data_IF_687924810771
#
_entry.id   IF_687924810771
#
_cell.length_a   1.000
_cell.length_b   1.000
_cell.length_c   1.000
_cell.angle_alpha   90.00
_cell.angle_beta   90.00
_cell.angle_gamma   90.00
#
_symmetry.space_group_name_H-M   'P 1'
#
loop_
_entity.id
_entity.type
_entity.pdbx_description
1 polymer ?
#
# COMPACT_ATOMS: atom_id res chain seq x y z
N UNK A 1 6.82 13.80 16.03
CA UNK A 1 5.69 13.46 14.57
C UNK A 1 6.64 12.24 14.37
N UNK A 2 6.61 10.71 14.69
CA UNK A 2 6.86 9.97 14.59
C UNK A 2 6.44 9.15 12.83
N UNK A 3 7.40 9.60 12.26
CA UNK A 3 7.47 8.78 11.20
C UNK A 3 7.48 7.42 11.15
N UNK A 4 6.66 6.33 10.97
CA UNK A 4 7.00 5.09 11.05
C UNK A 4 7.44 3.94 9.81
N UNK A 5 8.10 4.95 9.23
CA UNK A 5 8.79 4.21 7.83
C UNK A 5 9.08 2.79 8.34
N UNK A 6 8.70 1.73 8.15
CA UNK A 6 8.87 0.44 8.52
C UNK A 6 10.26 -0.35 7.89
N UNK A 7 11.27 -0.15 7.87
CA UNK A 7 11.99 -1.12 6.93
C UNK A 7 12.04 -2.49 7.37
N UNK A 8 11.66 -3.47 6.39
CA UNK A 8 11.89 -5.00 6.52
C UNK A 8 12.99 -5.46 6.65
N UNK A 9 13.03 -5.78 7.49
CA UNK A 9 14.29 -6.81 8.06
C UNK A 9 15.03 -7.79 6.82
N UNK A 10 15.87 -8.02 6.39
CA UNK A 10 16.46 -8.58 4.97
C UNK A 10 17.22 -9.98 5.70
N UNK A 11 16.88 -10.72 5.10
CA UNK A 11 17.11 -12.17 4.85
C UNK A 11 17.50 -12.58 3.40
N UNK A 12 18.75 -12.36 2.49
CA UNK A 12 18.89 -12.75 1.44
C UNK A 12 19.57 -11.93 0.61
N UNK A 13 20.71 -11.87 0.51
CA UNK A 13 21.67 -11.45 -0.93
C UNK A 13 20.88 -11.12 -2.53
N UNK A 14 20.63 -10.03 -3.01
CA UNK A 14 20.27 -10.17 -4.30
C UNK A 14 19.58 -9.34 -5.16
N UNK A 15 19.76 -8.11 -5.89
CA UNK A 15 18.97 -7.25 -6.46
C UNK A 15 17.37 -6.77 -6.25
N UNK A 16 18.24 -5.62 -5.40
CA UNK A 16 16.96 -4.66 -4.12
C UNK A 16 15.99 -4.01 -5.20
N UNK A 17 14.47 -4.13 -5.47
CA UNK A 17 14.03 -3.38 -5.65
C UNK A 17 12.57 -3.23 -4.53
N UNK A 18 13.36 -1.78 -3.58
CA UNK A 18 12.68 -1.36 -2.52
C UNK A 18 10.91 -1.38 -2.37
N UNK A 19 9.89 -1.83 -2.47
CA UNK A 19 8.61 -1.06 -2.68
C UNK A 19 8.54 -0.72 -1.17
N UNK A 20 7.30 0.26 -1.62
CA UNK A 20 6.84 0.92 -0.23
C UNK A 20 5.32 0.30 0.22
N UNK A 21 5.27 -0.08 1.31
CA UNK A 21 4.14 -0.02 2.04
C UNK A 21 3.25 0.94 2.51
N UNK A 22 2.30 1.55 2.28
CA UNK A 22 1.50 2.68 2.78
C UNK A 22 0.15 2.11 3.54
N UNK A 23 0.09 2.45 4.92
CA UNK A 23 -1.32 2.25 5.29
C UNK A 23 -1.97 3.78 5.50
N UNK A 24 -3.02 3.56 4.67
CA UNK A 24 -3.93 5.20 5.15
C UNK A 24 -4.28 5.24 6.02
N UNK A 25 -4.55 5.45 7.26
CA UNK A 25 -5.98 5.91 8.45
C UNK A 25 -6.95 6.36 7.30
N UNK A 26 -8.13 6.26 7.29
CA UNK A 26 -9.15 7.46 6.83
C UNK A 26 -10.42 7.84 7.94
N UNK A 27 -10.12 7.67 9.24
CA UNK A 27 -10.64 8.11 10.46
C UNK A 27 -10.90 9.80 10.09
N UNK A 28 -11.96 10.19 9.98
CA UNK A 28 -12.29 11.91 9.69
C UNK A 28 -12.01 12.22 8.60
N UNK A 29 -11.47 11.50 7.64
CA UNK A 29 -11.63 11.71 6.00
C UNK A 29 -12.43 12.57 5.38
N UNK A 30 -12.42 13.43 4.66
CA UNK A 30 -13.42 14.33 3.67
C UNK A 30 -12.68 14.64 2.35
N UNK A 31 -13.98 14.90 1.64
CA UNK A 31 -13.80 14.66 -0.12
C UNK A 31 -13.18 15.63 -0.28
N UNK A 32 -13.19 16.87 0.21
CA UNK A 32 -12.32 17.74 0.07
C UNK A 32 -10.89 17.61 0.29
N UNK A 33 -10.21 16.46 0.44
CA UNK A 33 -8.90 15.97 0.51
C UNK A 33 -8.66 15.44 -0.59
N UNK A 34 -9.33 15.00 -1.26
CA UNK A 34 -9.09 14.25 -2.56
C UNK A 34 -8.17 14.36 -2.87
N UNK A 35 -7.86 16.17 -3.83
CA UNK A 35 -7.40 16.75 -4.75
C UNK A 35 -5.56 16.30 -4.16
N UNK A 36 -5.76 16.65 -2.92
CA UNK A 36 -4.52 16.52 -2.28
C UNK A 36 -3.59 15.05 -2.31
N UNK A 37 -4.18 14.01 -2.14
CA UNK A 37 -4.18 12.21 -2.09
C UNK A 37 -4.18 12.49 -3.50
N UNK A 38 -4.47 12.66 -4.73
CA UNK A 38 -4.22 12.87 -5.95
C UNK A 38 -2.65 13.59 -6.31
N UNK A 39 -1.98 14.53 -5.79
CA UNK A 39 -1.36 14.98 -5.78
C UNK A 39 0.21 14.24 -5.41
N UNK A 40 -0.11 13.30 -3.83
CA UNK A 40 0.88 12.49 -3.49
C UNK A 40 0.90 11.01 -4.37
N UNK A 41 0.03 10.70 -4.99
CA UNK A 41 -0.25 9.74 -5.98
C UNK A 41 0.46 9.74 -7.17
N UNK A 42 0.44 11.01 -7.76
CA UNK A 42 1.20 11.79 -8.50
C UNK A 42 2.63 11.60 -8.75
N UNK A 43 2.86 12.28 -7.88
CA UNK A 43 4.81 12.30 -7.26
C UNK A 43 5.09 10.94 -7.01
N UNK A 44 4.03 9.76 -6.57
CA UNK A 44 4.56 8.71 -6.25
C UNK A 44 4.46 7.85 -7.75
N UNK A 45 3.99 8.32 -8.36
CA UNK A 45 3.73 7.69 -9.55
C UNK A 45 5.23 8.57 -11.14
N UNK A 46 5.53 9.42 -10.91
CA UNK A 46 6.04 10.18 -12.00
C UNK A 46 7.77 9.79 -11.24
N UNK A 47 7.60 10.24 -9.89
CA UNK A 47 9.04 10.27 -9.62
C UNK A 47 9.48 8.69 -9.18
N UNK A 48 8.75 8.18 -8.96
CA UNK A 48 9.10 6.88 -8.45
C UNK A 48 8.19 5.33 -8.81
N UNK A 49 8.35 4.93 -10.22
CA UNK A 49 7.39 4.37 -10.56
C UNK A 49 7.59 2.62 -9.83
N UNK A 50 6.86 1.81 -9.81
CA UNK A 50 6.77 0.21 -9.92
C UNK A 50 7.14 0.44 -8.43
N UNK A 51 7.47 1.12 -7.26
CA UNK A 51 7.72 1.15 -5.97
C UNK A 51 7.10 0.97 -5.29
N UNK A 52 5.56 1.31 -5.76
CA UNK A 52 4.46 1.00 -4.60
C UNK A 52 4.33 -0.65 -4.23
N UNK A 53 4.09 -0.95 -3.56
CA UNK A 53 3.87 -3.00 -3.23
C UNK A 53 2.47 -2.53 -2.24
N UNK A 54 2.11 -2.43 -1.48
CA UNK A 54 0.88 -2.41 -0.78
C UNK A 54 0.55 -0.82 -0.42
N UNK A 55 -0.83 -0.66 -0.87
CA UNK A 55 -1.78 0.50 -0.13
C UNK A 55 -2.65 -0.19 0.62
N UNK A 56 -2.80 0.28 2.07
CA UNK A 56 -4.12 -0.66 2.59
C UNK A 56 -4.63 0.59 3.32
N UNK A 57 -5.84 0.76 3.52
CA UNK A 57 -7.17 1.42 4.00
C UNK A 57 -7.37 0.94 4.92
N UNK A 58 -7.30 1.46 6.45
CA UNK A 58 -7.92 1.69 7.92
C UNK A 58 -8.91 2.22 7.76
N UNK A 59 -9.84 1.89 9.08
CA UNK A 59 -10.72 2.93 9.70
C UNK A 59 -11.62 3.47 8.06
N UNK A 60 -12.08 2.96 6.80
CA UNK A 60 -12.68 3.10 5.76
C UNK A 60 -14.44 3.84 6.29
N UNK A 61 -14.60 5.03 6.17
CA UNK A 61 -15.82 5.17 6.05
C UNK A 61 -17.37 4.84 5.02
N UNK A 62 -18.30 4.61 5.86
CA UNK A 62 -19.05 3.87 4.53
C UNK A 62 -19.37 3.90 3.17
N UNK A 63 -19.67 5.90 3.52
CA UNK A 63 -19.85 6.55 2.18
C UNK A 63 -18.30 6.66 1.40
N UNK A 64 -17.43 6.09 1.56
CA UNK A 64 -16.00 6.47 0.90
C UNK A 64 -16.41 5.48 -0.36
N UNK A 65 -17.10 4.49 0.00
CA UNK A 65 -17.58 3.62 -1.60
C UNK A 65 -17.70 3.88 -2.74
N UNK A 66 -18.84 5.15 -2.73
CA UNK A 66 -18.90 5.84 -3.92
C UNK A 66 -17.63 6.83 -4.55
N UNK A 67 -16.90 7.14 -3.25
CA UNK A 67 -15.73 8.35 -3.72
C UNK A 67 -14.82 7.61 -4.54
N UNK A 68 -14.91 6.18 -3.82
CA UNK A 68 -13.48 5.72 -4.32
C UNK A 68 -14.04 4.81 -5.50
N UNK A 69 -15.19 4.89 -6.02
CA UNK A 69 -15.85 4.61 -7.93
C UNK A 69 -15.22 5.43 -8.65
N UNK A 70 -15.63 6.84 -7.97
CA UNK A 70 -14.95 7.79 -9.11
C UNK A 70 -13.88 8.45 -8.74
N UNK A 71 -13.11 8.03 -7.98
CA UNK A 71 -11.38 8.27 -7.51
C UNK A 71 -10.39 7.18 -8.38
N UNK A 72 -10.93 5.65 -8.56
CA UNK A 72 -10.40 5.05 -9.14
C UNK A 72 -10.43 4.69 -10.23
N UNK A 73 -10.63 5.04 -11.56
CA UNK A 73 -10.37 5.04 -12.72
C UNK A 73 -9.88 5.90 -13.01
N UNK A 74 -8.87 6.85 -12.14
CA UNK A 74 -7.70 8.11 -12.20
C UNK A 74 -6.48 7.23 -11.20
N UNK A 75 -6.59 5.75 -10.91
CA UNK A 75 -5.52 5.38 -10.48
C UNK A 75 -5.13 4.31 -11.56
N UNK A 76 -3.89 3.98 -11.84
CA UNK A 76 -3.32 2.79 -13.04
C UNK A 76 -3.60 1.41 -11.96
N UNK A 77 -4.06 0.26 -13.28
CA UNK A 77 -4.60 -0.54 -12.89
C UNK A 77 -3.43 -1.77 -12.05
N UNK A 78 -2.04 -1.13 -12.18
CA UNK A 78 -1.20 -1.62 -10.99
C UNK A 78 -1.22 -1.26 -9.52
N UNK A 79 -1.67 0.09 -9.37
CA UNK A 79 -2.10 0.66 -7.91
C UNK A 79 -3.32 -0.07 -7.78
N UNK A 80 -3.74 -0.18 -8.62
CA UNK A 80 -5.30 -0.32 -7.68
C UNK A 80 -5.68 -2.58 -7.68
N UNK A 81 -4.62 -2.78 -8.49
CA UNK A 81 -4.61 -4.27 -7.71
C UNK A 81 -3.13 -4.37 -6.40
N UNK A 82 -2.97 -3.16 -6.02
CA UNK A 82 -1.60 -3.31 -5.04
C UNK A 82 -2.99 -2.64 -3.70
N UNK A 83 -3.93 -2.12 -4.13
CA UNK A 83 -4.61 -1.41 -3.31
C UNK A 83 -5.71 -2.53 -2.11
N UNK A 84 -5.41 -2.17 -0.91
CA UNK A 84 -6.51 -3.17 0.03
C UNK A 84 -7.53 -2.13 0.98
N UNK A 85 -8.64 -2.74 1.15
CA UNK A 85 -9.61 -2.02 2.15
C UNK A 85 -9.58 -3.24 3.29
N UNK A 86 -8.97 -2.72 4.26
CA UNK A 86 -8.89 -3.53 5.47
C UNK A 86 -10.22 -4.22 6.31
N UNK A 87 -10.69 -4.96 7.09
CA UNK A 87 -11.68 -5.16 7.77
C UNK A 87 -11.88 -4.57 9.01
N UNK A 88 -12.65 -3.66 9.76
CA UNK A 88 -12.88 -3.25 10.55
C UNK A 88 -12.46 -3.56 11.84
N UNK A 89 -12.20 -4.63 12.18
CA UNK A 89 -11.18 -5.04 13.17
C UNK A 89 -9.98 -4.73 13.23
N UNK A 90 -9.36 -4.16 12.19
CA UNK A 90 -7.93 -3.90 11.52
C UNK A 90 -7.92 -1.92 11.44
N UNK A 91 -8.04 -1.50 13.36
CA UNK A 91 -8.26 -0.50 12.89
C UNK A 91 -7.24 0.43 13.80
N UNK A 92 -5.80 0.20 13.56
CA UNK A 92 -4.85 0.71 13.45
C UNK A 92 -3.57 0.42 13.06
N UNK A 93 -2.35 1.11 13.35
CA UNK A 93 -1.47 1.06 12.33
C UNK A 93 -0.79 -0.96 12.07
N UNK A 94 -0.40 -1.21 13.70
CA UNK A 94 0.26 -2.21 14.35
C UNK A 94 -0.90 -3.75 13.97
N UNK A 95 -2.21 -3.70 13.88
CA UNK A 95 -3.07 -4.79 13.11
C UNK A 95 -3.08 -4.85 11.61
N UNK A 96 -3.12 -3.40 10.79
CA UNK A 96 -2.75 -3.29 9.88
C UNK A 96 -1.40 -4.05 8.90
N UNK A 97 -0.16 -3.73 9.64
CA UNK A 97 0.81 -4.48 9.54
C UNK A 97 0.82 -5.94 9.58
N UNK A 98 0.15 -6.45 11.10
CA UNK A 98 0.16 -7.37 11.05
C UNK A 98 -0.63 -8.66 9.96
N UNK A 99 -1.95 -7.67 9.74
CA UNK A 99 -2.98 -8.52 8.77
C UNK A 99 -1.98 -8.65 7.46
N UNK A 100 -1.28 -7.74 6.95
CA UNK A 100 -0.39 -7.73 5.96
C UNK A 100 0.95 -8.93 6.06
N UNK A 101 1.59 -8.54 7.03
CA UNK A 101 2.88 -9.45 7.20
C UNK A 101 1.90 -11.18 7.47
N UNK A 102 0.81 -11.25 7.63
CA UNK A 102 -0.31 -12.78 7.82
C UNK A 102 -0.43 -13.64 6.46
N UNK A 103 -0.31 -12.45 5.05
CA UNK A 103 -0.76 -12.53 4.01
C UNK A 103 0.72 -12.99 3.05
N UNK A 104 1.04 -13.90 2.89
CA UNK A 104 1.94 -14.11 2.33
C UNK A 104 1.65 -14.61 0.57
N UNK A 105 1.91 -13.34 -0.10
CA UNK A 105 1.80 -13.48 -1.51
C UNK A 105 1.41 -12.12 -1.70
N UNK A 106 1.05 -10.78 -1.39
CA UNK A 106 0.80 -9.56 -1.39
C UNK A 106 1.85 -8.65 -1.67
N UNK A 107 2.77 -9.43 -1.73
CA UNK A 107 4.36 -9.05 -1.81
C UNK A 107 4.91 -10.16 -2.88
N UNK A 108 4.28 -10.08 -3.74
CA UNK A 108 4.92 -10.40 -5.04
C UNK A 108 6.58 -10.89 -4.66
N UNK A 109 6.82 -12.48 -4.66
CA UNK A 109 7.80 -13.21 -4.18
C UNK A 109 8.84 -13.47 -5.96
N UNK A 110 8.76 -12.36 -6.04
CA UNK A 110 9.21 -12.73 -8.19
C UNK A 110 10.40 -12.32 -8.29
N UNK A 111 11.67 -12.63 -7.57
CA UNK A 111 12.44 -12.86 -8.01
C UNK A 111 13.75 -14.08 -7.31
N UNK A 112 13.09 -15.02 -6.78
CA UNK A 112 13.39 -16.31 -6.28
C UNK A 112 14.26 -16.65 -7.58
N UNK A 113 15.49 -16.36 -8.07
CA UNK A 113 16.13 -17.33 -9.09
C UNK A 113 16.29 -18.59 -8.59
N UNK A 114 15.53 -19.79 -9.15
CA UNK A 114 15.84 -21.30 -9.36
C UNK A 114 17.05 -21.73 -9.03
N UNK A 115 18.27 -20.63 -8.86
CA UNK A 115 20.12 -21.01 -8.50
C UNK A 115 20.82 -21.59 -7.33
N UNK A 116 20.12 -21.69 -6.51
CA UNK A 116 20.80 -21.32 -5.25
C UNK A 116 20.55 -23.41 -4.93
N UNK A 117 20.51 -24.19 -5.96
CA UNK A 117 21.08 -26.04 -5.31
C UNK A 117 22.47 -25.55 -6.26
N UNK A 118 23.40 -25.42 -5.60
CA UNK A 118 24.87 -26.27 -5.20
C UNK A 118 24.80 -26.06 -3.85
#
# INVERSE_FOLDING_TARGET
MEHYIRRMPLRGRGRRVQRACIVLDMTGFRPTTLPQIKECIDVLRNHYPGRLGIAAFINVPPYFHPVWKIVSPLLDAEILSKTFFLPSNVDNVEKAIAWIDRKPGLIEPTLLPTQLKK
#
